data_IF_294349038176
#
_entry.id   IF_294349038176
#
_cell.length_a   1.000
_cell.length_b   1.000
_cell.length_c   1.000
_cell.angle_alpha   90.00
_cell.angle_beta   90.00
_cell.angle_gamma   90.00
#
_symmetry.space_group_name_H-M   'P 1'
#
loop_
_entity.id
_entity.type
_entity.pdbx_description
1 polymer ?
#
# COMPACT_ATOMS: atom_id res chain seq x y z
N UNK A 1 -59.31 -21.94 -31.45
CA UNK A 1 -58.40 -22.88 -29.98
C UNK A 1 -57.78 -23.70 -31.21
N UNK A 2 -55.97 -23.18 -31.30
CA UNK A 2 -54.97 -24.52 -30.79
C UNK A 2 -53.61 -23.21 -31.30
N UNK A 3 -52.80 -24.05 -29.99
CA UNK A 3 -51.95 -22.92 -29.84
C UNK A 3 -50.43 -23.15 -30.68
N UNK A 4 -49.80 -22.48 -30.74
CA UNK A 4 -48.28 -22.49 -31.45
C UNK A 4 -47.77 -21.70 -30.42
N UNK A 5 -46.47 -22.98 -29.81
CA UNK A 5 -45.84 -22.58 -28.92
C UNK A 5 -44.41 -21.95 -29.47
N UNK A 6 -43.63 -20.87 -29.10
CA UNK A 6 -42.54 -20.61 -29.75
C UNK A 6 -41.31 -20.57 -28.92
N UNK A 7 -40.37 -21.13 -28.82
CA UNK A 7 -39.05 -21.61 -27.85
C UNK A 7 -38.60 -20.07 -28.05
N UNK A 8 -38.38 -18.98 -27.67
CA UNK A 8 -37.17 -18.10 -27.27
C UNK A 8 -35.84 -19.03 -26.94
N UNK A 9 -34.78 -18.99 -27.70
CA UNK A 9 -32.96 -19.91 -27.21
C UNK A 9 -32.75 -17.96 -26.89
N UNK A 10 -32.47 -17.90 -26.02
CA UNK A 10 -31.66 -17.04 -25.15
C UNK A 10 -30.23 -17.38 -25.28
N UNK A 11 -29.20 -16.77 -26.40
CA UNK A 11 -28.10 -17.12 -26.57
C UNK A 11 -27.20 -15.92 -25.50
N UNK A 12 -26.80 -15.83 -24.64
CA UNK A 12 -25.89 -15.29 -23.78
C UNK A 12 -24.51 -14.70 -24.28
N UNK A 13 -24.66 -13.88 -24.90
CA UNK A 13 -23.11 -12.98 -25.47
C UNK A 13 -22.25 -12.71 -23.86
N UNK A 14 -21.82 -13.36 -23.91
CA UNK A 14 -20.70 -12.84 -22.89
C UNK A 14 -19.44 -11.99 -23.19
N UNK A 15 -19.67 -10.55 -23.39
CA UNK A 15 -19.02 -9.49 -24.04
C UNK A 15 -17.38 -9.82 -23.01
N UNK A 16 -16.46 -10.48 -23.20
CA UNK A 16 -14.92 -10.28 -22.81
C UNK A 16 -14.95 -8.73 -23.07
N UNK A 17 -14.32 -8.13 -21.52
CA UNK A 17 -14.12 -6.37 -21.52
C UNK A 17 -12.55 -6.38 -22.41
N UNK A 18 -12.76 -5.98 -23.45
CA UNK A 18 -11.14 -5.75 -23.98
C UNK A 18 -10.66 -4.53 -23.56
N UNK A 19 -9.76 -4.92 -22.27
CA UNK A 19 -9.21 -4.11 -21.49
C UNK A 19 -7.71 -3.23 -22.42
N UNK A 20 -7.36 -2.57 -22.97
CA UNK A 20 -6.96 -2.20 -23.87
C UNK A 20 -5.67 -2.18 -23.69
N UNK A 21 -4.48 -2.82 -24.55
CA UNK A 21 -2.98 -3.11 -24.10
C UNK A 21 -2.54 -1.86 -23.93
N UNK A 22 -2.49 -0.64 -23.75
CA UNK A 22 -1.89 0.61 -23.58
C UNK A 22 -1.66 0.39 -21.47
N UNK A 23 -2.79 -0.10 -21.05
CA UNK A 23 -3.15 0.13 -19.86
C UNK A 23 -2.00 -1.21 -19.02
N UNK A 24 -1.37 -1.98 -19.07
CA UNK A 24 -0.99 -2.97 -18.57
C UNK A 24 0.05 -2.24 -18.36
N UNK A 25 1.36 -3.09 -17.14
CA UNK A 25 2.68 -3.44 -16.76
C UNK A 25 3.01 -3.49 -18.24
N UNK A 26 4.28 -3.38 -18.68
CA UNK A 26 5.61 -4.45 -19.61
C UNK A 26 5.55 -5.89 -18.74
N UNK A 27 6.40 -6.58 -19.34
CA UNK A 27 6.52 -8.30 -19.22
C UNK A 27 7.90 -7.82 -18.19
N UNK A 28 7.63 -7.98 -16.87
CA UNK A 28 8.95 -7.85 -16.11
C UNK A 28 9.56 -9.44 -16.46
N UNK A 29 10.98 -9.16 -17.06
CA UNK A 29 11.68 -10.71 -16.65
C UNK A 29 12.84 -10.56 -15.44
N UNK A 30 12.71 -11.84 -15.04
CA UNK A 30 13.38 -12.35 -13.79
C UNK A 30 15.20 -12.67 -14.63
N UNK A 31 16.04 -12.36 -14.06
CA UNK A 31 17.45 -12.42 -14.27
C UNK A 31 17.65 -13.94 -14.76
N UNK A 32 18.44 -14.01 -15.32
CA UNK A 32 18.71 -15.44 -16.02
C UNK A 32 18.99 -16.25 -15.26
N UNK A 33 19.79 -15.98 -14.00
CA UNK A 33 20.48 -17.05 -13.06
C UNK A 33 20.14 -16.75 -11.32
N UNK A 34 18.64 -16.31 -11.38
CA UNK A 34 18.04 -16.41 -10.24
C UNK A 34 16.95 -17.38 -10.49
N UNK A 35 16.20 -18.69 -9.69
CA UNK A 35 15.12 -19.70 -10.26
C UNK A 35 13.98 -19.01 -9.94
N UNK A 36 13.44 -18.17 -9.01
CA UNK A 36 12.04 -17.78 -9.46
C UNK A 36 12.60 -15.61 -9.45
N UNK A 37 11.61 -15.13 -9.46
CA UNK A 37 12.27 -13.40 -9.52
C UNK A 37 12.07 -13.25 -8.04
N UNK A 38 13.11 -12.33 -8.14
CA UNK A 38 13.86 -11.71 -6.52
C UNK A 38 12.96 -10.08 -6.23
N UNK A 39 12.52 -9.99 -5.36
CA UNK A 39 11.91 -8.98 -5.17
C UNK A 39 12.05 -8.40 -3.81
N UNK A 40 12.51 -7.38 -3.62
CA UNK A 40 12.83 -6.64 -2.28
C UNK A 40 11.76 -5.24 -2.09
N UNK A 41 11.18 -4.99 -0.76
CA UNK A 41 10.31 -4.25 -0.38
C UNK A 41 11.91 -3.23 0.73
N UNK A 42 12.30 -2.59 0.07
CA UNK A 42 13.28 -1.53 1.20
C UNK A 42 12.78 -0.41 1.75
N UNK A 43 12.43 -0.42 2.93
CA UNK A 43 12.27 1.11 4.05
C UNK A 43 13.41 1.34 4.46
N UNK A 44 13.17 2.70 5.16
CA UNK A 44 14.12 2.98 6.40
C UNK A 44 13.73 2.27 7.88
N UNK A 45 14.86 2.33 8.67
CA UNK A 45 14.50 1.94 10.05
C UNK A 45 13.63 2.75 10.67
N UNK A 46 13.15 4.10 10.06
CA UNK A 46 12.66 5.19 10.46
C UNK A 46 11.80 5.80 9.89
N UNK A 47 10.27 5.59 10.36
CA UNK A 47 9.21 6.40 9.50
C UNK A 47 9.00 6.14 8.32
N UNK A 48 9.27 4.86 7.37
CA UNK A 48 8.42 4.54 6.72
C UNK A 48 7.20 4.42 6.75
N UNK A 49 6.82 4.36 6.02
CA UNK A 49 5.23 4.73 5.56
C UNK A 49 4.60 2.97 5.22
N UNK A 50 3.67 2.49 6.42
CA UNK A 50 3.18 1.52 7.21
C UNK A 50 2.89 0.59 5.93
N UNK A 51 1.63 1.23 5.34
CA UNK A 51 0.83 0.47 4.03
C UNK A 51 1.39 0.31 2.74
N UNK A 52 2.22 1.33 2.54
CA UNK A 52 3.22 1.48 1.32
C UNK A 52 4.36 0.31 1.37
N UNK A 53 5.11 0.07 2.41
CA UNK A 53 5.76 -1.17 2.49
C UNK A 53 4.86 -2.23 3.05
N UNK A 54 4.21 -2.68 3.83
CA UNK A 54 3.32 -4.16 4.61
C UNK A 54 2.78 -4.69 3.43
N UNK A 55 1.76 -3.95 2.44
CA UNK A 55 1.10 -3.67 1.67
C UNK A 55 1.71 -4.95 0.53
N UNK A 56 1.82 -4.35 -0.12
CA UNK A 56 3.04 -4.72 -1.15
C UNK A 56 3.74 -5.62 -0.89
N UNK A 57 4.62 -6.06 0.06
CA UNK A 57 4.95 -6.91 1.06
C UNK A 57 4.34 -8.34 0.77
N UNK A 58 3.10 -8.35 1.46
CA UNK A 58 1.99 -8.98 1.63
C UNK A 58 1.39 -9.78 0.69
N UNK A 59 1.09 -8.94 -0.39
CA UNK A 59 0.50 -9.65 -1.80
C UNK A 59 1.20 -10.08 -2.24
N UNK A 60 2.51 -9.75 -2.83
CA UNK A 60 3.43 -11.04 -3.67
C UNK A 60 3.97 -11.81 -2.50
N UNK A 61 4.01 -12.58 -1.25
CA UNK A 61 4.19 -13.21 -0.93
C UNK A 61 3.20 -13.90 -0.64
N UNK A 62 1.90 -13.82 -0.60
CA UNK A 62 0.90 -14.66 -0.35
C UNK A 62 0.55 -15.12 -1.80
N UNK A 63 0.92 -14.62 -2.98
CA UNK A 63 1.36 -14.87 -4.66
C UNK A 63 2.06 -16.37 -5.03
N UNK A 64 3.26 -16.29 -4.17
CA UNK A 64 4.20 -17.06 -4.28
C UNK A 64 4.88 -17.25 -5.35
N UNK A 65 4.99 -16.05 -6.54
CA UNK A 65 5.82 -16.22 -7.92
C UNK A 65 6.72 -15.85 -7.80
N UNK A 66 7.15 -15.33 -6.57
CA UNK A 66 8.68 -14.56 -6.00
C UNK A 66 8.94 -14.67 -4.96
N UNK A 67 10.32 -14.83 -5.12
CA UNK A 67 11.21 -14.42 -3.33
C UNK A 67 11.06 -13.07 -2.92
N UNK A 68 10.61 -12.92 -2.07
CA UNK A 68 10.18 -11.36 -1.46
C UNK A 68 10.81 -11.03 0.27
N UNK A 69 11.61 -10.32 0.07
CA UNK A 69 12.46 -9.82 0.91
C UNK A 69 11.89 -8.80 1.51
N UNK A 70 11.99 -8.29 2.74
CA UNK A 70 11.65 -7.10 3.57
C UNK A 70 13.24 -6.57 4.05
N UNK A 71 13.26 -5.52 3.30
CA UNK A 71 15.15 -4.88 3.65
C UNK A 71 14.95 -4.15 4.22
N UNK A 72 16.39 -3.25 4.66
CA UNK A 72 16.38 -2.02 5.74
C UNK A 72 17.59 -1.84 5.74
N UNK A 73 18.46 -0.95 5.95
CA UNK A 73 19.87 -0.51 5.85
C UNK A 73 20.09 -0.86 6.79
N UNK A 74 19.92 -1.22 8.39
CA UNK A 74 19.94 -2.14 9.29
C UNK A 74 19.26 -3.17 10.12
N UNK A 75 19.72 -4.40 10.07
CA UNK A 75 18.93 -5.44 11.24
C UNK A 75 17.99 -4.66 12.36
N UNK A 76 16.96 -5.26 12.98
CA UNK A 76 16.42 -4.75 14.02
C UNK A 76 15.04 -4.03 13.86
N UNK A 77 14.79 -3.33 14.89
CA UNK A 77 13.35 -2.33 14.89
C UNK A 77 13.21 -1.79 13.59
N UNK A 78 12.13 -1.53 12.87
CA UNK A 78 11.49 -0.80 11.61
C UNK A 78 10.60 0.08 12.55
N UNK A 79 10.93 1.28 13.13
CA UNK A 79 9.72 2.46 13.71
C UNK A 79 8.90 2.66 12.58
N UNK A 80 7.41 2.19 11.94
CA UNK A 80 6.77 2.47 11.23
C UNK A 80 5.83 4.06 11.29
N UNK A 81 5.65 4.88 9.93
CA UNK A 81 4.73 5.98 10.20
C UNK A 81 3.47 5.36 10.02
N UNK A 82 2.09 5.69 9.92
CA UNK A 82 1.60 6.79 11.23
C UNK A 82 2.13 5.59 12.64
N UNK A 83 2.04 4.30 12.29
CA UNK A 83 1.82 3.80 13.46
C UNK A 83 2.35 2.55 13.61
N UNK A 84 2.76 1.23 14.41
CA UNK A 84 3.15 0.01 14.34
C UNK A 84 5.00 -0.01 14.38
N UNK A 85 5.69 -0.92 14.87
CA UNK A 85 7.15 -1.63 14.18
C UNK A 85 6.96 -2.95 14.02
N UNK A 86 7.65 -3.28 13.28
CA UNK A 86 8.48 -4.20 12.77
C UNK A 86 10.00 -4.97 12.96
N UNK A 87 10.02 -5.89 13.38
CA UNK A 87 11.51 -6.85 13.29
C UNK A 87 12.01 -7.17 11.82
N UNK A 88 12.97 -6.61 11.50
CA UNK A 88 13.83 -6.62 9.90
C UNK A 88 14.85 -7.70 10.45
N UNK A 89 15.00 -8.06 9.80
CA UNK A 89 15.90 -9.22 9.83
C UNK A 89 17.10 -9.74 8.80
N UNK A 90 16.30 -9.09 7.68
CA UNK A 90 17.66 -8.47 6.49
C UNK A 90 17.97 -7.08 6.22
N UNK A 91 18.77 -6.86 6.30
CA UNK A 91 20.00 -5.36 6.05
C UNK A 91 20.17 -5.63 4.87
N UNK A 92 20.59 -4.23 3.86
CA UNK A 92 21.24 -4.18 2.28
C UNK A 92 22.30 -4.88 2.47
N UNK A 93 22.97 -5.19 3.37
CA UNK A 93 24.48 -6.17 2.89
C UNK A 93 24.14 -7.71 3.34
N UNK A 94 22.93 -8.15 4.30
CA UNK A 94 22.66 -9.29 3.93
C UNK A 94 22.09 -9.85 2.95
N UNK A 95 21.63 -8.79 2.18
CA UNK A 95 20.59 -9.58 1.19
C UNK A 95 21.77 -9.18 -0.26
N UNK A 96 22.22 -8.29 -0.17
CA UNK A 96 23.31 -8.39 -1.18
C UNK A 96 24.51 -9.55 -1.33
N UNK A 97 24.77 -9.83 -0.44
CA UNK A 97 25.38 -11.05 0.58
C UNK A 97 24.72 -12.52 -0.21
N UNK A 98 23.39 -12.31 -0.34
CA UNK A 98 22.67 -13.30 -0.39
C UNK A 98 22.14 -13.80 -2.15
N UNK A 99 22.11 -12.17 -2.68
CA UNK A 99 22.15 -12.29 -4.18
C UNK A 99 23.12 -11.25 -4.67
N UNK A 100 24.30 -11.90 -5.10
CA UNK A 100 25.33 -10.30 -5.35
C UNK A 100 24.88 -10.17 -6.59
N UNK A 101 24.15 -10.61 -7.82
CA UNK A 101 24.14 -10.22 -9.15
C UNK A 101 22.45 -9.10 -8.83
N UNK A 102 21.88 -8.74 -7.54
CA UNK A 102 20.74 -7.49 -7.38
C UNK A 102 19.39 -8.45 -7.62
N UNK A 103 18.24 -7.95 -7.01
CA UNK A 103 16.86 -7.90 -7.14
C UNK A 103 16.40 -8.03 -8.93
N UNK A 104 15.12 -8.47 -9.36
CA UNK A 104 14.38 -8.38 -10.45
C UNK A 104 13.56 -6.90 -10.09
N UNK A 105 13.29 -6.74 -9.20
CA UNK A 105 12.43 -5.84 -9.13
C UNK A 105 12.35 -5.21 -7.19
N UNK A 106 12.74 -3.74 -7.11
CA UNK A 106 12.88 -3.00 -5.88
C UNK A 106 11.95 -2.11 -5.81
N UNK A 107 10.85 -2.94 -4.87
CA UNK A 107 9.72 -1.45 -4.07
C UNK A 107 10.38 -0.47 -2.86
N UNK A 108 9.99 0.80 -3.42
CA UNK A 108 10.54 2.40 -2.71
C UNK A 108 9.11 2.51 -2.40
N UNK A 109 8.83 2.14 -0.83
CA UNK A 109 7.43 3.15 -0.17
C UNK A 109 7.60 4.35 0.07
N UNK A 110 7.09 5.25 0.48
CA UNK A 110 7.38 6.64 1.21
C UNK A 110 8.02 5.97 2.14
N UNK A 111 9.27 7.07 2.58
CA UNK A 111 10.21 7.48 3.38
C UNK A 111 10.24 8.80 3.91
N UNK A 112 10.28 9.03 5.26
CA UNK A 112 10.81 10.63 5.38
C UNK A 112 12.09 11.36 5.33
N UNK A 113 12.76 10.39 5.73
CA UNK A 113 14.49 10.70 5.37
C UNK A 113 14.48 10.30 3.49
N UNK A 114 14.02 10.94 2.67
CA UNK A 114 13.79 10.53 1.12
C UNK A 114 15.09 11.26 0.74
N UNK A 115 16.13 11.33 1.52
CA UNK A 115 17.57 11.68 1.37
C UNK A 115 18.62 10.75 2.05
N UNK A 116 17.90 9.59 1.91
CA UNK A 116 19.11 8.75 2.76
C UNK A 116 19.69 8.24 1.83
N UNK A 117 21.30 8.66 1.92
CA UNK A 117 22.23 8.23 0.64
C UNK A 117 22.80 6.66 0.66
N UNK A 118 22.28 5.99 1.87
CA UNK A 118 22.63 4.41 1.64
C UNK A 118 21.57 3.57 1.00
N UNK A 119 20.08 4.32 1.05
CA UNK A 119 19.11 3.71 0.09
C UNK A 119 19.45 4.38 -1.20
N UNK A 120 19.73 5.61 -1.63
CA UNK A 120 19.51 6.02 -2.69
C UNK A 120 20.82 5.62 -3.55
N UNK A 121 21.92 5.03 -2.59
CA UNK A 121 23.48 4.68 -3.69
C UNK A 121 22.88 3.10 -3.88
N UNK A 122 22.39 2.12 -2.96
CA UNK A 122 21.65 0.41 -3.12
C UNK A 122 20.80 1.23 -4.25
N UNK A 123 19.25 1.73 -4.48
CA UNK A 123 18.71 1.72 -5.21
C UNK A 123 19.31 1.95 -6.76
N UNK A 124 20.11 3.13 -7.18
CA UNK A 124 20.86 3.16 -7.77
C UNK A 124 21.84 2.14 -8.58
N UNK A 125 22.18 1.18 -7.62
CA UNK A 125 23.20 0.02 -8.13
C UNK A 125 21.96 -1.21 -8.42
N UNK A 126 21.01 -1.49 -7.59
CA UNK A 126 20.16 -2.52 -8.07
C UNK A 126 19.55 -1.92 -9.63
N UNK A 127 19.31 -0.46 -9.69
CA UNK A 127 18.48 -0.22 -11.19
C UNK A 127 19.61 -0.20 -12.35
N UNK A 128 20.96 -0.18 -11.81
CA UNK A 128 21.94 -0.48 -13.13
C UNK A 128 22.29 -1.89 -12.88
N UNK A 129 21.77 -2.30 -12.32
CA UNK A 129 21.86 -4.05 -12.51
C UNK A 129 20.67 -4.82 -13.41
N UNK A 130 19.55 -3.74 -14.03
CA UNK A 130 18.37 -4.17 -14.44
C UNK A 130 17.35 -4.18 -13.51
N UNK A 131 17.40 -4.23 -12.20
CA UNK A 131 16.43 -3.95 -11.97
C UNK A 131 15.19 -2.42 -12.06
N UNK A 132 13.70 -3.41 -12.21
CA UNK A 132 12.66 -2.77 -12.23
C UNK A 132 12.87 -1.87 -10.81
N UNK A 133 12.44 -0.89 -10.71
CA UNK A 133 12.42 0.63 -9.03
C UNK A 133 11.33 0.61 -9.46
N UNK A 134 10.19 0.66 -8.25
CA UNK A 134 9.12 0.52 -8.05
C UNK A 134 8.60 1.74 -7.08
N UNK A 135 8.57 3.00 -7.38
CA UNK A 135 8.25 4.31 -6.07
C UNK A 135 6.88 4.23 -5.93
N UNK A 136 6.36 3.62 -4.58
CA UNK A 136 5.22 3.84 -3.92
C UNK A 136 4.91 5.07 -3.44
N UNK A 137 3.34 6.28 -3.67
CA UNK A 137 3.22 7.06 -2.58
C UNK A 137 4.53 8.24 -2.85
N UNK A 138 5.09 8.39 -2.12
CA UNK A 138 6.23 9.76 -2.09
C UNK A 138 7.49 8.71 -1.96
N UNK A 139 7.55 7.71 -2.19
CA UNK A 139 8.92 6.65 -2.95
C UNK A 139 9.49 7.36 -3.55
N UNK A 140 8.87 8.30 -4.73
CA UNK A 140 9.00 8.95 -5.69
C UNK A 140 10.09 9.73 -5.44
N UNK A 141 10.11 10.63 -4.60
CA UNK A 141 11.15 11.70 -3.76
C UNK A 141 12.32 11.25 -3.84
N UNK A 142 12.58 9.66 -3.07
CA UNK A 142 13.63 8.71 -2.99
C UNK A 142 14.46 8.60 -4.31
N UNK A 143 13.42 8.22 -5.56
CA UNK A 143 14.19 7.74 -6.63
C UNK A 143 14.32 9.26 -7.55
N UNK A 144 13.40 10.17 -7.48
CA UNK A 144 14.34 12.01 -7.48
C UNK A 144 15.21 11.88 -7.76
N UNK A 145 15.83 12.06 -6.11
CA UNK A 145 17.15 12.40 -5.18
C UNK A 145 17.96 10.83 -5.79
N UNK A 146 17.99 9.92 -5.78
CA UNK A 146 18.59 9.32 -6.62
C UNK A 146 18.57 9.45 -8.81
N UNK A 147 18.26 10.28 -8.54
CA UNK A 147 18.35 10.92 -10.36
C UNK A 147 17.27 9.73 -11.21
N UNK A 148 16.49 8.94 -11.30
CA UNK A 148 16.10 7.60 -11.48
C UNK A 148 14.46 8.38 -12.42
N UNK A 149 14.65 9.42 -12.17
CA UNK A 149 13.42 9.77 -12.68
C UNK A 149 13.25 11.25 -14.09
N UNK A 150 14.73 11.15 -13.52
CA UNK A 150 15.47 12.34 -15.02
C UNK A 150 14.92 11.90 -16.30
N UNK A 151 13.94 12.74 -16.91
CA UNK A 151 14.02 12.58 -18.42
C UNK A 151 12.85 11.52 -18.35
N UNK A 152 12.17 11.05 -17.59
CA UNK A 152 11.31 9.89 -17.32
C UNK A 152 9.55 10.67 -17.07
N UNK A 153 8.76 9.73 -17.37
CA UNK A 153 7.27 10.03 -16.86
C UNK A 153 7.36 9.00 -15.41
N UNK A 154 6.41 10.18 -14.58
CA UNK A 154 6.18 9.51 -13.55
C UNK A 154 4.66 9.99 -12.94
N UNK A 155 4.38 9.62 -11.87
CA UNK A 155 3.17 9.95 -10.86
C UNK A 155 3.70 9.74 -9.65
N UNK A 156 2.56 10.39 -8.59
CA UNK A 156 3.15 10.16 -7.06
C UNK A 156 1.96 10.41 -6.44
N UNK A 157 1.64 10.73 -4.98
CA UNK A 157 1.14 11.03 -4.10
C UNK A 157 0.40 13.07 -4.37
N UNK A 158 -0.53 12.78 -4.81
CA UNK A 158 -1.45 14.24 -4.87
C UNK A 158 -0.86 15.23 -3.85
N UNK A 159 -0.69 15.47 -2.75
CA UNK A 159 -0.46 15.87 -1.88
C UNK A 159 1.07 16.76 -2.55
N UNK A 160 1.84 16.07 -3.00
CA UNK A 160 3.15 16.48 -2.97
C UNK A 160 3.68 16.67 -4.82
N UNK A 161 2.36 16.59 -5.39
CA UNK A 161 2.60 16.95 -6.73
C UNK A 161 3.73 18.56 -7.29
N UNK A 162 3.33 19.45 -6.64
CA UNK A 162 3.29 21.14 -6.43
C UNK A 162 4.97 20.78 -6.43
N UNK A 163 5.30 20.43 -5.37
CA UNK A 163 6.90 20.45 -4.85
C UNK A 163 7.74 18.97 -6.05
N UNK A 164 6.80 17.91 -6.43
CA UNK A 164 7.83 17.06 -7.29
C UNK A 164 8.10 17.88 -8.62
N UNK A 165 7.00 18.69 -9.06
CA UNK A 165 7.40 19.06 -10.46
C UNK A 165 8.59 20.29 -10.09
N UNK A 166 8.53 21.21 -8.71
CA UNK A 166 9.81 22.25 -8.59
C UNK A 166 10.84 21.48 -8.14
N UNK A 167 10.75 20.54 -7.41
CA UNK A 167 12.24 20.10 -7.14
C UNK A 167 12.66 19.01 -8.31
N UNK A 168 12.13 18.41 -9.41
CA UNK A 168 11.94 17.35 -10.21
C UNK A 168 12.13 17.61 -11.75
N UNK A 169 12.14 19.05 -11.77
CA UNK A 169 11.49 20.04 -13.29
C UNK A 169 11.45 18.52 -14.61
N UNK A 170 12.43 18.28 -14.55
CA UNK A 170 13.44 17.11 -15.62
C UNK A 170 12.25 15.70 -15.92
N UNK A 171 11.19 15.60 -14.90
CA UNK A 171 10.34 14.74 -14.76
C UNK A 171 9.17 14.97 -15.21
N UNK A 172 8.23 14.30 -16.34
CA UNK A 172 6.88 14.53 -16.67
C UNK A 172 5.95 13.71 -16.05
N UNK A 173 4.79 14.68 -15.12
CA UNK A 173 4.54 14.10 -14.71
C UNK A 173 3.04 14.04 -14.61
N UNK A 174 2.85 12.80 -15.00
CA UNK A 174 1.42 12.50 -15.60
C UNK A 174 -0.07 12.26 -14.23
N UNK A 175 -0.70 12.85 -14.94
CA UNK A 175 -1.64 12.74 -14.18
C UNK A 175 -3.17 11.69 -14.50
N UNK A 176 -4.16 11.77 -13.26
CA UNK A 176 -5.13 10.48 -13.60
C UNK A 176 -4.61 9.47 -13.47
N UNK A 177 -3.70 8.73 -13.62
CA UNK A 177 -2.89 7.14 -13.49
C UNK A 177 -2.31 7.32 -12.25
N UNK A 178 -3.05 5.76 -11.59
CA UNK A 178 -2.88 5.71 -10.15
C UNK A 178 -1.47 4.64 -10.06
N UNK A 179 -0.74 4.42 -11.23
CA UNK A 179 0.85 4.30 -11.29
C UNK A 179 1.08 4.53 -13.02
N UNK A 180 2.11 4.46 -13.47
CA UNK A 180 2.99 4.86 -14.69
C UNK A 180 4.15 4.21 -14.64
N UNK A 181 4.67 3.47 -15.77
CA UNK A 181 5.81 3.02 -15.47
C UNK A 181 6.04 3.52 -16.97
N UNK A 182 7.65 3.85 -16.72
CA UNK A 182 8.48 4.20 -18.49
C UNK A 182 9.79 3.54 -18.00
N UNK A 183 9.86 2.64 -18.57
CA UNK A 183 11.30 1.49 -19.29
C UNK A 183 11.20 0.62 -17.91
N UNK A 184 12.34 0.66 -16.97
CA UNK A 184 12.58 -0.13 -16.01
C UNK A 184 12.31 0.79 -14.64
N UNK A 185 11.59 1.75 -14.69
CA UNK A 185 10.90 2.69 -13.37
C UNK A 185 9.33 2.69 -13.31
N UNK A 186 8.83 2.34 -12.40
CA UNK A 186 7.08 2.05 -12.44
C UNK A 186 7.06 3.39 -11.20
N UNK A 187 6.13 4.21 -10.96
CA UNK A 187 5.55 5.51 -10.18
C UNK A 187 4.36 4.65 -9.71
N UNK A 188 3.76 5.09 -8.45
CA UNK A 188 2.83 5.23 -8.15
C UNK A 188 2.14 6.67 -7.04
N UNK A 189 0.83 6.85 -7.68
CA UNK A 189 -0.43 7.51 -6.47
C UNK A 189 0.11 7.22 -5.06
N UNK A 190 -0.84 7.79 -4.34
CA UNK A 190 -0.51 7.65 -3.10
C UNK A 190 -1.99 6.00 -2.21
N UNK A 191 -0.67 5.40 -1.14
CA UNK A 191 -1.27 4.67 -0.04
C UNK A 191 -2.11 3.61 -0.80
N UNK A 192 -3.09 3.38 -0.53
CA UNK A 192 -4.26 2.77 -1.33
C UNK A 192 -3.83 2.17 -2.80
N UNK A 193 -2.62 2.68 -3.44
CA UNK A 193 -2.56 2.67 -4.83
C UNK A 193 -1.29 1.24 -4.50
N UNK A 194 -0.87 1.21 -3.33
CA UNK A 194 -0.19 -0.26 -3.00
C UNK A 194 -0.71 -1.79 -3.33
N UNK A 195 -2.17 -1.44 -3.04
CA UNK A 195 -3.18 -2.68 -3.70
C UNK A 195 -2.96 -3.07 -5.25
N UNK A 196 -3.58 -2.44 -6.12
CA UNK A 196 -3.35 -2.50 -7.57
C UNK A 196 -2.26 -2.47 -8.35
N UNK A 197 -0.94 -1.84 -7.62
CA UNK A 197 0.16 -1.89 -8.37
C UNK A 197 1.12 -3.53 -7.92
N UNK A 198 0.81 -4.09 -6.69
CA UNK A 198 1.11 -5.12 -6.88
C UNK A 198 0.23 -6.40 -7.66
N UNK A 199 -0.88 -6.06 -7.70
CA UNK A 199 -1.67 -6.98 -8.45
C UNK A 199 -1.29 -6.69 -10.01
N UNK A 200 -1.07 -5.90 -10.71
CA UNK A 200 -0.39 -5.52 -11.95
C UNK A 200 0.89 -5.86 -12.06
N UNK A 201 2.00 -6.19 -10.86
CA UNK A 201 3.06 -6.91 -11.22
C UNK A 201 2.95 -7.80 -10.96
N UNK A 202 2.22 -9.33 -10.07
CA UNK A 202 1.69 -10.12 -10.05
C UNK A 202 1.25 -10.66 -11.89
N UNK A 203 0.70 -9.81 -12.45
CA UNK A 203 0.07 -9.46 -13.71
C UNK A 203 0.70 -9.66 -14.76
N UNK A 204 2.22 -8.70 -14.22
CA UNK A 204 3.24 -8.65 -15.62
C UNK A 204 4.32 -9.83 -15.21
N UNK A 205 4.21 -10.65 -14.52
CA UNK A 205 4.83 -11.70 -14.05
C UNK A 205 4.92 -13.22 -14.39
N UNK A 206 3.63 -13.38 -13.87
CA UNK A 206 2.57 -14.67 -13.16
C UNK A 206 1.58 -14.75 -14.71
N UNK A 207 1.27 -13.81 -15.41
CA UNK A 207 0.27 -13.21 -16.40
C UNK A 207 -1.31 -13.70 -15.26
N UNK A 208 -2.17 -13.04 -16.24
CA UNK A 208 -3.72 -12.26 -15.77
C UNK A 208 -4.20 -13.47 -14.48
N UNK A 209 -4.35 -14.62 -14.65
CA UNK A 209 -4.59 -15.26 -14.17
C UNK A 209 -4.65 -15.53 -12.16
N UNK A 210 -3.57 -15.22 -12.60
CA UNK A 210 -2.81 -15.46 -11.22
C UNK A 210 -3.08 -13.77 -10.50
N UNK A 211 -3.04 -12.84 -11.00
CA UNK A 211 -3.80 -11.35 -10.74
C UNK A 211 -5.06 -11.65 -10.42
N UNK A 212 -6.05 -12.16 -11.05
CA UNK A 212 -7.43 -12.59 -10.93
C UNK A 212 -7.59 -12.93 -9.23
N UNK A 213 -6.71 -14.48 -8.98
CA UNK A 213 -7.10 -14.98 -8.02
C UNK A 213 -6.81 -14.21 -6.55
N UNK A 214 -5.55 -13.15 -6.80
CA UNK A 214 -5.52 -12.23 -6.01
C UNK A 214 -6.17 -11.35 -5.43
N UNK A 215 -6.65 -10.77 -6.55
CA UNK A 215 -7.58 -9.32 -6.74
C UNK A 215 -8.89 -10.05 -5.89
N UNK A 216 -9.38 -11.40 -6.04
CA UNK A 216 -10.26 -11.86 -5.53
C UNK A 216 -10.47 -12.19 -4.11
N UNK A 217 -8.99 -13.05 -3.65
CA UNK A 217 -8.71 -13.10 -2.53
C UNK A 217 -8.63 -11.81 -1.42
N UNK A 218 -8.10 -10.67 -2.25
CA UNK A 218 -7.90 -9.00 -1.52
C UNK A 218 -9.53 -8.38 -1.64
N UNK A 219 -10.34 -9.18 -2.16
CA UNK A 219 -11.76 -7.93 -2.66
C UNK A 219 -11.61 -7.14 -2.87
N UNK A 220 -11.11 -7.25 -3.96
CA UNK A 220 -11.22 -5.75 -5.65
C UNK A 220 -11.71 -6.16 -6.30
N UNK A 221 -12.04 -5.66 -7.29
CA UNK A 221 -12.69 -6.13 -8.72
C UNK A 221 -11.51 -5.76 -9.70
N UNK A 222 -10.93 -4.60 -10.04
CA UNK A 222 -10.06 -4.10 -10.83
C UNK A 222 -9.15 -3.77 -10.06
N UNK A 223 -7.85 -4.21 -10.99
CA UNK A 223 -6.06 -3.53 -10.36
C UNK A 223 -5.82 -1.77 -11.38
N UNK A 224 -6.60 -1.47 -12.10
CA UNK A 224 -6.35 -0.38 -13.45
C UNK A 224 -6.00 0.67 -13.24
N UNK A 225 -4.76 1.30 -13.61
CA UNK A 225 -4.24 2.08 -13.87
C UNK A 225 -4.99 3.57 -13.60
N UNK A 226 -6.59 3.74 -14.42
CA UNK A 226 -7.21 4.73 -14.03
C UNK A 226 -7.36 5.06 -12.88
N UNK A 227 -7.15 6.70 -13.09
CA UNK A 227 -7.22 7.44 -11.59
C UNK A 227 -8.48 8.45 -11.37
N UNK A 228 -8.64 9.08 -10.56
CA UNK A 228 -9.28 10.79 -10.88
C UNK A 228 -8.20 11.56 -9.85
N UNK A 229 -7.14 12.20 -10.41
CA UNK A 229 -6.41 12.86 -9.05
C UNK A 229 -6.56 14.15 -8.48
N UNK A 230 -8.16 14.44 -9.56
CA UNK A 230 -8.51 15.65 -8.95
C UNK A 230 -9.67 15.26 -7.93
N UNK A 231 -10.34 14.35 -7.54
CA UNK A 231 -10.98 14.03 -6.10
C UNK A 231 -10.87 14.15 -4.73
N UNK A 232 -8.86 14.57 -4.98
CA UNK A 232 -8.19 14.67 -4.13
C UNK A 232 -7.80 16.48 -3.83
N UNK A 233 -8.50 16.87 -2.58
CA UNK A 233 -7.61 17.91 -2.30
C UNK A 233 -8.20 18.20 -1.21
N UNK A 234 -6.96 19.23 -0.25
CA UNK A 234 -7.16 19.08 1.13
C UNK A 234 -7.87 20.60 0.79
N UNK A 235 -9.52 20.54 0.68
CA UNK A 235 -9.57 21.75 1.41
C UNK A 235 -9.85 22.63 2.46
N UNK A 236 -10.28 23.77 2.67
CA UNK A 236 -10.24 24.58 3.89
C UNK A 236 -10.94 23.60 5.15
N UNK A 237 -11.79 22.56 4.39
CA UNK A 237 -12.80 22.12 5.69
C UNK A 237 -11.90 20.94 6.32
N UNK A 238 -10.97 20.40 5.22
CA UNK A 238 -10.33 19.26 5.93
C UNK A 238 -9.10 19.85 6.45
N UNK A 239 -8.34 20.98 6.35
CA UNK A 239 -7.74 21.58 6.98
C UNK A 239 -8.05 22.01 8.61
N UNK A 240 -9.75 22.59 8.63
CA UNK A 240 -10.02 22.62 9.80
C UNK A 240 -10.55 21.48 10.78
N UNK A 241 -10.38 20.36 9.77
CA UNK A 241 -10.53 19.01 10.29
C UNK A 241 -9.46 18.89 11.06
N UNK A 242 -8.14 18.73 10.71
CA UNK A 242 -7.21 18.75 10.95
C UNK A 242 -6.92 19.61 12.18
N UNK A 243 -6.88 20.70 12.04
CA UNK A 243 -6.82 21.81 13.23
C UNK A 243 -7.73 21.16 14.63
N UNK A 244 -8.80 21.13 14.18
CA UNK A 244 -9.68 20.26 15.19
C UNK A 244 -9.27 18.94 15.46
N UNK A 245 -8.81 18.25 15.23
CA UNK A 245 -8.31 16.97 15.75
C UNK A 245 -6.98 16.94 16.65
N UNK A 246 -6.38 17.76 16.19
CA UNK A 246 -5.12 18.22 16.61
C UNK A 246 -5.72 19.19 17.63
N UNK A 247 -6.37 19.65 17.77
CA UNK A 247 -6.58 21.35 19.37
C UNK A 247 -7.18 20.69 20.39
N UNK A 248 -7.82 19.64 20.29
CA UNK A 248 -8.64 18.51 21.25
C UNK A 248 -7.39 17.38 21.92
N UNK A 249 -6.03 18.01 22.56
CA UNK A 249 -5.40 16.79 23.36
C UNK A 249 -5.72 15.86 24.20
N UNK A 250 -6.94 16.72 24.90
CA UNK A 250 -7.39 15.62 25.67
C UNK A 250 -8.48 14.66 25.17
N UNK A 251 -8.35 14.22 23.98
CA UNK A 251 -9.37 13.08 23.02
C UNK A 251 -8.40 12.22 22.21
N UNK A 252 -7.28 12.42 22.74
CA UNK A 252 -6.46 11.12 21.54
C UNK A 252 -6.68 10.12 22.18
N UNK A 253 -6.89 9.25 21.39
CA UNK A 253 -7.14 7.78 22.01
C UNK A 253 -5.83 6.53 21.84
N UNK A 254 -6.01 5.64 22.72
CA UNK A 254 -5.19 4.73 22.47
C UNK A 254 -6.37 3.31 22.11
N UNK A 255 -5.38 3.08 20.39
CA UNK A 255 -6.50 1.62 19.81
C UNK A 255 -5.63 0.70 20.20
N UNK A 256 -5.84 -0.44 21.15
CA UNK A 256 -5.29 -1.66 21.05
C UNK A 256 -5.86 -2.47 19.97
N UNK A 257 -4.33 -3.45 19.53
CA UNK A 257 -5.06 -3.97 18.19
C UNK A 257 -4.28 -5.30 19.13
N UNK A 258 -5.06 -6.65 19.62
CA UNK A 258 -4.99 -7.58 19.88
C UNK A 258 -3.93 -8.25 18.76
N UNK A 259 -2.51 -9.31 18.55
CA UNK A 259 -2.07 -9.76 17.79
C UNK A 259 -2.19 -11.29 17.97
N UNK A 260 -2.49 -11.76 16.71
CA UNK A 260 -2.54 -13.34 17.27
C UNK A 260 -1.62 -13.96 16.00
N UNK A 261 -1.04 -15.46 16.08
CA UNK A 261 0.25 -15.59 15.13
C UNK A 261 -0.75 -15.98 13.66
N UNK A 262 0.06 -15.31 12.81
CA UNK A 262 -0.44 -15.74 10.92
C UNK A 262 -1.65 -14.47 11.11
N UNK A 263 -1.90 -13.49 11.90
CA UNK A 263 -2.71 -12.38 11.56
C UNK A 263 -2.38 -11.57 9.86
N UNK A 264 -4.21 -11.20 9.36
CA UNK A 264 -3.67 -10.72 8.25
C UNK A 264 -2.64 -9.74 8.36
N UNK A 265 -1.61 -9.26 7.63
CA UNK A 265 -0.66 -7.96 7.99
C UNK A 265 -1.39 -6.83 7.22
N UNK A 266 -1.74 -7.18 5.89
CA UNK A 266 -2.70 -6.12 4.93
C UNK A 266 -3.41 -5.54 5.40
N UNK A 267 -4.57 -6.52 6.01
CA UNK A 267 -5.95 -6.05 6.76
C UNK A 267 -5.14 -5.02 8.36
N UNK A 268 -4.26 -5.56 9.00
CA UNK A 268 -3.87 -5.17 10.39
C UNK A 268 -3.12 -3.29 9.55
N UNK A 269 -2.56 -3.55 8.90
CA UNK A 269 -1.57 -2.47 8.15
C UNK A 269 -2.95 -1.48 7.73
N UNK A 270 -3.93 -2.09 6.88
CA UNK A 270 -5.19 -0.74 6.41
C UNK A 270 -5.68 -0.14 7.37
N UNK A 271 -5.99 -1.18 8.49
CA UNK A 271 -6.66 -0.71 9.80
C UNK A 271 -6.17 0.06 10.90
N UNK A 272 -4.68 0.16 10.75
CA UNK A 272 -4.07 0.55 12.26
C UNK A 272 -3.48 2.38 11.11
N UNK A 273 -3.31 2.00 10.34
CA UNK A 273 -2.96 3.37 9.42
C UNK A 273 -4.15 4.37 9.62
N UNK A 274 -5.38 3.94 8.80
CA UNK A 274 -6.53 4.32 8.92
C UNK A 274 -7.24 5.18 9.88
N UNK A 275 -6.96 4.14 11.43
CA UNK A 275 -7.25 5.32 13.10
C UNK A 275 -6.30 6.24 12.84
N UNK A 276 -4.75 5.87 12.74
CA UNK A 276 -3.56 6.46 13.16
C UNK A 276 -3.67 8.10 12.59
N UNK A 277 -4.35 8.34 11.34
CA UNK A 277 -4.49 9.17 10.09
C UNK A 277 -5.63 10.38 10.91
N UNK A 278 -6.47 9.52 11.53
CA UNK A 278 -7.45 10.20 11.97
C UNK A 278 -6.80 11.79 13.07
N UNK A 279 -5.96 11.99 13.28
CA UNK A 279 -5.15 12.27 14.74
C UNK A 279 -6.26 12.65 15.79
N UNK A 280 -6.70 11.70 15.79
CA UNK A 280 -7.78 11.78 17.20
C UNK A 280 -7.50 10.43 18.17
N UNK A 281 -6.68 9.34 17.00
CA UNK A 281 -6.41 8.31 17.74
C UNK A 281 -5.07 7.79 17.73
N UNK A 282 -4.11 7.10 18.35
CA UNK A 282 -2.99 6.28 17.69
C UNK A 282 -3.09 5.17 17.73
N UNK A 283 -3.43 3.44 17.19
CA UNK A 283 -3.07 2.36 17.11
C UNK A 283 -1.83 1.73 18.48
N UNK A 284 -2.02 1.08 18.69
CA UNK A 284 -0.88 -0.12 19.42
C UNK A 284 -1.01 -1.16 19.79
N UNK A 285 0.23 -2.15 19.30
CA UNK A 285 -0.40 -3.70 19.04
C UNK A 285 -0.59 -4.28 20.87
N UNK A 286 -1.52 -5.52 21.05
CA UNK A 286 -1.35 -5.92 21.90
C UNK A 286 -1.10 -7.22 22.07
N UNK A 287 0.27 -7.90 22.83
CA UNK A 287 0.42 -9.07 22.97
C UNK A 287 0.76 -9.32 24.74
N UNK A 288 0.56 -10.89 24.36
CA UNK A 288 0.82 -11.89 25.98
C UNK A 288 2.37 -11.78 26.38
N UNK A 289 3.12 -11.43 25.66
CA UNK A 289 4.43 -11.34 25.93
C UNK A 289 5.63 -10.96 25.39
N UNK A 290 5.19 -9.67 24.55
CA UNK A 290 6.16 -8.77 24.10
C UNK A 290 7.18 -8.99 23.20
N UNK A 291 7.19 -10.29 22.79
CA UNK A 291 7.82 -10.86 21.82
C UNK A 291 7.25 -10.63 20.50
N UNK A 292 8.21 -10.79 19.31
CA UNK A 292 7.72 -10.62 18.00
C UNK A 292 6.51 -11.54 17.24
N UNK A 293 5.92 -10.96 16.81
CA UNK A 293 4.56 -11.86 16.13
C UNK A 293 4.95 -12.37 14.73
N UNK A 294 4.81 -12.89 14.41
CA UNK A 294 4.55 -13.35 12.94
C UNK A 294 3.46 -13.61 12.53
N UNK A 295 3.05 -12.72 11.50
CA UNK A 295 2.33 -12.31 10.58
C UNK A 295 1.62 -13.24 9.81
N UNK A 296 0.85 -13.35 9.00
CA UNK A 296 0.61 -14.77 7.98
C UNK A 296 1.49 -14.76 6.53
N UNK A 297 2.05 -13.82 6.24
CA UNK A 297 3.33 -13.64 5.25
C UNK A 297 4.45 -13.76 6.01
N UNK A 298 4.79 -13.52 6.88
CA UNK A 298 5.82 -13.55 7.97
C UNK A 298 6.69 -12.19 8.19
N UNK A 299 6.05 -11.19 8.32
CA UNK A 299 6.03 -9.97 9.24
C UNK A 299 6.13 -10.23 10.69
N UNK A 300 7.19 -9.61 11.50
CA UNK A 300 7.63 -9.98 12.68
C UNK A 300 6.60 -8.97 13.20
N UNK A 301 5.72 -8.76 14.01
CA UNK A 301 5.31 -7.37 14.64
C UNK A 301 5.43 -7.17 15.52
N UNK A 302 6.22 -6.23 16.09
CA UNK A 302 6.49 -5.12 17.60
C UNK A 302 4.90 -5.50 18.50
N UNK A 303 4.51 -5.51 19.56
CA UNK A 303 3.88 -5.08 20.64
C UNK A 303 4.30 -4.05 21.22
N UNK A 304 3.50 -3.02 21.40
CA UNK A 304 3.93 -1.88 22.56
C UNK A 304 3.27 -1.96 23.75
N UNK A 305 2.10 -3.10 23.81
CA UNK A 305 1.12 -3.22 24.92
C UNK A 305 1.04 -4.96 24.81
N UNK A 306 1.18 -4.97 26.90
CA UNK A 306 0.86 -6.32 26.96
C UNK A 306 -0.68 -6.68 27.59
N UNK A 307 -1.04 -7.66 27.27
CA UNK A 307 -2.24 -8.13 27.55
C UNK A 307 -2.81 -7.83 29.06
N UNK A 308 -2.48 -8.33 29.89
CA UNK A 308 -2.38 -7.55 30.90
C UNK A 308 -2.67 -6.14 31.52
N UNK A 309 -2.19 -5.13 30.52
CA UNK A 309 -2.48 -3.78 30.21
C UNK A 309 -3.14 -3.24 29.73
N UNK A 310 -3.93 -4.39 28.97
CA UNK A 310 -4.89 -3.88 27.82
C UNK A 310 -6.16 -3.08 27.98
N UNK A 311 -6.16 -2.33 29.62
CA UNK A 311 -7.26 -1.65 30.27
C UNK A 311 -6.71 -0.68 29.83
N UNK A 312 -5.59 -0.12 29.23
CA UNK A 312 -4.59 1.50 29.17
C UNK A 312 -5.11 1.87 27.74
N UNK A 313 -6.04 0.93 26.37
CA UNK A 313 -6.63 1.38 25.59
C UNK A 313 -8.52 1.67 25.80
N UNK A 314 -8.32 2.84 25.05
CA UNK A 314 -9.63 3.51 24.68
C UNK A 314 -10.49 2.50 24.15
N UNK A 315 -10.01 1.87 22.71
CA UNK A 315 -10.63 0.72 21.96
C UNK A 315 -10.21 -0.08 21.84
N UNK A 316 -10.87 -1.66 21.79
CA UNK A 316 -10.02 -2.54 21.01
C UNK A 316 -10.66 -3.17 19.89
N UNK A 317 -9.75 -3.27 18.73
CA UNK A 317 -10.21 -3.25 17.14
C UNK A 317 -9.76 -4.85 17.07
N UNK A 318 -10.46 -5.89 16.87
CA UNK A 318 -9.61 -6.89 16.48
C UNK A 318 -9.78 -6.99 14.73
N UNK A 319 -8.43 -7.76 14.32
CA UNK A 319 -8.64 -7.82 12.86
C UNK A 319 -9.12 -9.24 12.24
N UNK A 320 -10.35 -9.23 12.03
CA UNK A 320 -10.57 -10.64 11.72
C UNK A 320 -10.36 -11.67 10.77
N UNK A 321 -10.41 -12.68 10.94
CA UNK A 321 -9.35 -14.01 10.20
C UNK A 321 -10.24 -14.89 8.87
N UNK A 322 -11.29 -14.09 8.49
CA UNK A 322 -11.20 -14.68 7.28
C UNK A 322 -12.05 -13.33 6.52
N UNK A 323 -12.03 -11.97 6.75
CA UNK A 323 -12.23 -10.82 6.46
C UNK A 323 -11.41 -10.59 5.10
N UNK A 324 -11.89 -9.98 3.93
CA UNK A 324 -10.70 -9.82 2.70
C UNK A 324 -10.35 -8.01 3.57
N UNK A 325 -9.03 -8.27 3.24
CA UNK A 325 -8.66 -6.63 3.17
C UNK A 325 -9.40 -5.74 2.78
N UNK A 326 -9.77 -5.25 1.26
CA UNK A 326 -10.13 -4.29 1.20
C UNK A 326 -11.73 -3.73 1.73
N UNK A 327 -12.55 -4.72 1.36
CA UNK A 327 -13.74 -4.61 2.49
C UNK A 327 -14.02 -4.09 4.27
N UNK A 328 -12.61 -4.77 4.68
CA UNK A 328 -12.48 -4.48 5.77
C UNK A 328 -11.78 -2.45 5.90
N UNK A 329 -10.93 -2.42 4.91
CA UNK A 329 -10.95 -1.08 4.67
C UNK A 329 -12.04 0.01 4.97
N UNK A 330 -13.15 -0.49 4.24
CA UNK A 330 -14.44 0.15 3.70
C UNK A 330 -14.89 0.14 5.06
N UNK A 331 -15.20 -0.94 5.38
CA UNK A 331 -15.70 -0.97 6.94
C UNK A 331 -14.59 0.03 8.14
N UNK A 332 -13.67 -0.26 7.91
CA UNK A 332 -13.24 0.56 8.87
C UNK A 332 -13.01 2.18 8.19
N UNK A 333 -13.46 2.44 7.61
CA UNK A 333 -13.38 4.32 7.09
C UNK A 333 -15.36 4.45 7.40
N UNK A 334 -16.08 3.76 7.44
CA UNK A 334 -17.81 3.65 8.11
C UNK A 334 -17.30 3.61 9.76
N UNK A 335 -17.08 2.70 10.11
CA UNK A 335 -16.21 3.02 11.86
C UNK A 335 -15.90 4.28 12.49
N UNK A 336 -14.91 4.76 11.51
CA UNK A 336 -14.19 6.21 11.57
C UNK A 336 -15.18 7.29 11.93
N UNK A 337 -15.58 7.02 10.52
CA UNK A 337 -16.84 8.12 10.13
C UNK A 337 -18.35 7.93 11.17
N UNK A 338 -18.64 6.85 11.76
CA UNK A 338 -19.66 6.52 13.36
C UNK A 338 -18.73 7.49 14.87
N UNK A 339 -17.49 7.11 15.13
CA UNK A 339 -17.01 7.55 15.68
C UNK A 339 -16.11 8.70 16.04
N UNK A 340 -16.06 9.70 15.17
CA UNK A 340 -15.56 11.17 14.63
C UNK A 340 -15.92 11.55 13.74
N UNK A 341 -17.15 11.42 13.13
CA UNK A 341 -17.85 12.36 11.99
C UNK A 341 -17.07 11.92 10.61
N UNK A 342 -18.02 12.50 9.83
CA UNK A 342 -18.17 12.04 8.64
C UNK A 342 -16.94 13.13 8.05
N UNK A 343 -16.30 14.13 8.48
CA UNK A 343 -15.37 14.89 8.44
C UNK A 343 -14.00 14.42 8.47
N UNK A 344 -13.87 13.65 9.54
CA UNK A 344 -12.60 12.91 9.96
C UNK A 344 -12.48 11.55 8.82
N UNK A 345 -13.23 10.70 8.19
CA UNK A 345 -13.65 9.80 7.52
C UNK A 345 -12.65 10.12 6.45
N UNK A 346 -14.23 11.21 5.79
CA UNK A 346 -13.72 12.22 4.36
C UNK A 346 -11.64 12.29 4.17
N UNK A 347 -11.18 13.27 5.49
CA UNK A 347 -10.03 13.45 5.70
C UNK A 347 -9.07 12.35 5.73
N UNK A 348 -9.21 11.06 6.13
CA UNK A 348 -8.77 9.61 6.48
C UNK A 348 -8.97 9.45 5.04
N UNK A 349 -9.77 9.58 4.33
CA UNK A 349 -10.10 8.35 3.04
C UNK A 349 -8.93 9.16 1.73
N UNK A 350 -9.32 10.75 2.14
CA UNK A 350 -8.11 11.55 1.43
C UNK A 350 -6.80 11.29 1.27
N UNK A 351 -6.38 11.35 2.79
CA UNK A 351 -5.04 11.17 3.09
C UNK A 351 -4.85 9.63 2.44
N UNK A 352 -4.92 8.75 2.73
CA UNK A 352 -5.01 7.34 1.89
C UNK A 352 -5.11 6.87 0.14
N UNK A 353 -5.69 8.04 -0.33
CA UNK A 353 -6.00 8.05 -1.44
C UNK A 353 -7.44 7.34 -2.18
N UNK A 354 -7.74 7.65 -0.69
CA UNK A 354 -9.03 5.66 -1.39
C UNK A 354 -10.70 6.98 -1.55
N UNK A 355 -11.08 6.36 -2.44
CA UNK A 355 -12.33 7.32 -3.19
C UNK A 355 -13.38 7.05 -2.21
N UNK A 356 -14.35 7.93 -1.96
CA UNK A 356 -15.49 7.32 -0.90
C UNK A 356 -16.79 7.30 -1.57
N UNK A 357 -16.83 7.41 -2.90
CA UNK A 357 -17.56 6.53 -3.76
C UNK A 357 -18.79 5.40 -3.31
N UNK A 358 -17.85 4.48 -3.25
CA UNK A 358 -17.98 3.32 -2.68
C UNK A 358 -18.25 2.73 -1.24
N UNK A 359 -18.28 4.00 -0.72
CA UNK A 359 -18.97 4.04 0.73
C UNK A 359 -20.41 4.41 1.26
N UNK A 360 -20.82 4.51 -0.39
CA UNK A 360 -22.13 4.91 -0.30
C UNK A 360 -22.81 3.69 -0.06
N UNK A 361 -22.61 2.62 0.57
CA UNK A 361 -23.31 1.33 0.40
C UNK A 361 -23.44 1.35 1.74
N UNK A 362 -22.40 1.84 2.91
CA UNK A 362 -22.01 1.99 4.23
C UNK A 362 -22.56 3.13 5.03
N UNK A 363 -22.43 4.36 4.50
CA UNK A 363 -22.90 5.75 4.20
C UNK A 363 -24.10 6.27 3.83
N UNK A 364 -24.99 7.12 4.30
CA UNK A 364 -25.74 8.30 3.60
C UNK A 364 -25.00 9.37 3.30
N UNK A 365 -24.85 8.65 1.71
CA UNK A 365 -23.91 9.90 0.48
C UNK A 365 -24.88 10.85 -0.03
N UNK A 366 -25.00 12.20 0.55
CA UNK A 366 -26.05 13.16 0.45
C UNK A 366 -25.34 13.47 -1.19
N UNK A 367 -26.36 13.30 -2.13
CA UNK A 367 -25.56 14.16 -3.25
C UNK A 367 -25.12 15.82 -3.75
#
# INVERSE_FOLDING_TARGET
MTVLTLTFNHLSIFAESKIQPEIRLEKIHKKSNHKKPVIVVIGENQYTELTDFIVPYGILKRSEIAEIYAVAPNKGTMDMFPTLSIEITTSIDDFDNLHPEGSDIVIVPAIHNAENITIIRWIQNQSKNGATIVGICDGVWTLGHAGLLNNKKATGHWYSKESLKNTFPNTEWIKNKRYVQDQNIITTTGVTASIPISVALIESIAGNKKAEEMAKSLGIQSWDPTHNTEEFNLDWKQYLTAAKNLTFVWNHETIGIPLYHGIDEISLALVADSYSRTYRSKTKLISTNLQPITSNSGIRFLSEIKEENRKETNLILEIPKVKKANPLLEETLGQIQNRYGMGTMRFVATQLEFSTGPLCHYVTCKD
#
